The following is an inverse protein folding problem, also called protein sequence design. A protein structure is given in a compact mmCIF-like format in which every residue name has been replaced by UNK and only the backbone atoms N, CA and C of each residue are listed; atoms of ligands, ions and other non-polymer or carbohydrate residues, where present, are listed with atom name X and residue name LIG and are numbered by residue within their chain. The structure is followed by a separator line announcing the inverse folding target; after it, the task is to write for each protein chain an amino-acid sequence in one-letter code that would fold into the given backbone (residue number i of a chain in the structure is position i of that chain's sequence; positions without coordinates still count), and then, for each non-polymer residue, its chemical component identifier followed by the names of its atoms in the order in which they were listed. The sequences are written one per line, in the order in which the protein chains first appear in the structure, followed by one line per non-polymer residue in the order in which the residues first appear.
data_IF_142770123742
#
_entry.id   IF_142770123742
#
_cell.length_a   1.000
_cell.length_b   1.000
_cell.length_c   1.000
_cell.angle_alpha   90.00
_cell.angle_beta   90.00
_cell.angle_gamma   90.00
#
_symmetry.space_group_name_H-M   'P 1'
#
loop_
_entity.id
_entity.type
_entity.pdbx_description
1 polymer ?
#
# COMPACT_ATOMS: atom_id res chain seq x y z
N UNK A 1 -7.80 -23.34 11.94
CA UNK A 1 -7.82 -22.18 13.26
C UNK A 1 -8.70 -21.72 13.91
N UNK A 2 -9.05 -21.54 15.16
CA UNK A 2 -9.79 -20.35 15.54
C UNK A 2 -9.63 -19.36 15.16
N UNK A 3 -10.46 -18.10 15.01
CA UNK A 3 -9.99 -16.56 14.76
C UNK A 3 -9.36 -16.34 16.10
N UNK A 4 -8.40 -15.89 15.87
CA UNK A 4 -7.27 -15.37 17.46
C UNK A 4 -8.18 -13.91 17.90
N UNK A 5 -8.97 -13.47 18.21
CA UNK A 5 -9.40 -12.37 18.09
C UNK A 5 -8.33 -11.68 19.13
N UNK A 6 -8.38 -9.99 19.38
CA UNK A 6 -7.76 -9.04 20.47
C UNK A 6 -8.51 -9.35 21.74
N UNK A 7 -7.96 -9.24 22.66
CA UNK A 7 -8.73 -9.07 24.10
C UNK A 7 -9.54 -8.03 23.79
N UNK A 8 -10.45 -7.60 24.94
CA UNK A 8 -10.61 -5.55 25.26
C UNK A 8 -9.17 -5.24 25.81
N UNK A 9 -9.01 -5.66 27.08
CA UNK A 9 -7.20 -5.39 27.06
C UNK A 9 -6.24 -5.39 26.30
N UNK A 10 -5.95 -5.77 25.27
CA UNK A 10 -5.40 -5.57 24.20
C UNK A 10 -5.74 -4.45 23.27
N UNK A 11 -7.22 -4.39 23.31
CA UNK A 11 -7.83 -3.45 22.25
C UNK A 11 -7.55 -1.89 23.27
N UNK A 12 -7.60 -2.08 24.31
CA UNK A 12 -7.81 -0.60 25.15
C UNK A 12 -5.96 -0.66 25.01
N UNK A 13 -4.97 -1.26 25.21
CA UNK A 13 -3.40 -0.59 24.50
C UNK A 13 -3.69 -0.05 23.13
N UNK A 14 -4.10 -0.58 22.20
CA UNK A 14 -3.87 -0.51 21.07
C UNK A 14 -4.72 1.04 20.83
N UNK A 15 -5.52 1.07 21.43
CA UNK A 15 -6.35 2.53 20.96
C UNK A 15 -5.68 3.74 21.73
N UNK A 16 -4.20 3.36 22.54
CA UNK A 16 -3.51 4.41 22.72
C UNK A 16 -2.95 5.05 21.72
N UNK A 17 -2.34 4.32 20.77
CA UNK A 17 -1.90 4.67 19.18
C UNK A 17 -1.65 6.02 19.23
N UNK A 18 -0.72 6.86 18.88
CA UNK A 18 -0.60 8.32 18.70
C UNK A 18 0.12 8.47 17.43
N UNK A 19 -0.63 8.98 16.57
CA UNK A 19 -0.55 8.65 14.85
C UNK A 19 0.58 10.60 15.50
N UNK A 20 -0.18 11.96 16.11
CA UNK A 20 0.57 12.91 16.34
C UNK A 20 1.96 12.86 16.63
N UNK A 21 2.42 11.72 18.28
CA UNK A 21 3.43 11.40 18.67
C UNK A 21 4.22 10.69 17.60
N UNK A 22 4.03 9.99 17.25
CA UNK A 22 4.88 9.71 15.46
C UNK A 22 5.14 10.69 14.64
N UNK A 23 3.99 11.62 14.27
CA UNK A 23 4.48 12.73 13.69
C UNK A 23 5.34 13.52 14.31
N UNK A 24 5.53 14.13 15.62
CA UNK A 24 6.20 15.04 16.13
C UNK A 24 7.87 13.89 16.31
N UNK A 25 7.53 12.93 16.36
CA UNK A 25 8.91 11.64 16.78
C UNK A 25 9.56 12.08 15.08
N UNK A 26 8.79 12.14 14.25
CA UNK A 26 9.20 11.99 12.67
C UNK A 26 10.33 12.97 12.07
N UNK A 27 9.14 14.35 12.72
CA UNK A 27 10.28 15.43 12.55
C UNK A 27 11.51 15.61 13.12
N UNK A 28 11.51 15.39 14.66
CA UNK A 28 12.64 15.34 15.37
C UNK A 28 13.63 14.32 14.56
N UNK A 29 13.67 13.76 13.78
CA UNK A 29 14.92 12.60 12.96
C UNK A 29 15.59 14.04 12.09
N UNK A 30 15.14 15.08 11.62
CA UNK A 30 16.28 16.13 11.24
C UNK A 30 17.09 15.58 12.01
N UNK A 31 17.36 15.92 12.97
CA UNK A 31 18.89 15.65 13.68
C UNK A 31 19.56 14.59 13.36
N UNK A 32 19.00 13.49 13.29
CA UNK A 32 19.07 12.27 12.61
C UNK A 32 19.81 12.44 11.04
N UNK A 33 19.02 13.04 10.38
CA UNK A 33 19.31 13.19 8.99
C UNK A 33 20.24 14.31 8.67
N UNK A 34 20.78 15.00 9.73
CA UNK A 34 21.60 15.55 9.07
C UNK A 34 23.07 14.67 9.42
N UNK A 35 22.98 13.71 9.92
CA UNK A 35 24.93 12.75 9.58
C UNK A 35 23.97 11.86 8.71
N UNK A 36 23.33 12.30 7.85
CA UNK A 36 22.71 11.23 6.61
C UNK A 36 22.25 10.07 7.32
N UNK A 37 22.02 9.80 8.13
CA UNK A 37 21.38 8.28 8.97
C UNK A 37 19.98 8.66 8.92
N UNK A 38 18.84 7.63 9.08
CA UNK A 38 17.25 7.48 9.46
C UNK A 38 17.85 7.59 11.13
N UNK A 39 18.99 6.96 11.83
CA UNK A 39 18.79 6.88 13.35
C UNK A 39 20.80 7.17 13.65
N UNK A 40 20.70 7.94 14.45
CA UNK A 40 21.67 8.33 14.91
C UNK A 40 22.12 8.17 16.27
N UNK A 41 23.23 7.00 16.48
CA UNK A 41 23.21 6.82 18.22
C UNK A 41 21.88 5.95 18.71
N UNK A 42 21.19 5.99 17.83
CA UNK A 42 19.95 4.91 18.72
C UNK A 42 20.14 3.72 19.65
N UNK A 43 20.04 3.25 20.53
CA UNK A 43 19.88 2.24 21.08
C UNK A 43 19.42 0.84 20.26
N UNK A 44 18.55 1.12 19.22
CA UNK A 44 17.36 0.45 19.22
C UNK A 44 18.01 -0.45 17.82
N UNK A 45 18.89 0.60 17.40
CA UNK A 45 19.37 0.21 15.50
C UNK A 45 20.15 -0.71 15.73
N UNK A 46 20.66 -1.44 16.38
CA UNK A 46 21.41 -3.10 16.41
C UNK A 46 20.92 -3.82 17.28
N UNK A 47 20.83 -4.94 16.85
CA UNK A 47 19.72 -5.93 17.54
C UNK A 47 18.26 -5.52 18.18
N UNK A 48 17.50 -4.92 17.47
CA UNK A 48 16.39 -4.56 18.01
C UNK A 48 15.47 -5.26 18.78
N UNK A 49 15.14 -6.35 18.35
CA UNK A 49 14.10 -6.96 19.25
C UNK A 49 14.52 -7.36 20.50
N UNK A 50 16.02 -7.94 20.27
CA UNK A 50 16.53 -8.49 21.36
C UNK A 50 16.76 -7.16 22.47
N UNK A 51 17.26 -6.26 22.35
CA UNK A 51 17.47 -4.99 23.46
C UNK A 51 15.81 -4.59 23.43
N UNK A 52 15.23 -4.20 22.80
CA UNK A 52 13.76 -4.30 23.47
C UNK A 52 12.83 -4.94 24.24
N UNK A 53 13.27 -6.16 24.10
CA UNK A 53 13.08 -7.49 25.17
C UNK A 53 13.17 -7.34 26.70
N UNK A 54 14.85 -7.18 26.34
CA UNK A 54 15.78 -6.77 27.73
C UNK A 54 15.16 -5.87 28.40
N UNK A 55 14.85 -4.53 27.50
CA UNK A 55 14.79 -3.44 28.30
C UNK A 55 13.03 -3.25 28.87
N UNK A 56 12.31 -3.97 28.23
CA UNK A 56 11.00 -3.77 29.18
C UNK A 56 11.16 -5.03 29.93
N UNK A 57 11.73 -6.18 30.05
CA UNK A 57 11.80 -6.99 30.95
C UNK A 57 13.04 -6.17 32.29
N UNK A 58 13.83 -5.58 31.97
CA UNK A 58 14.36 -4.57 33.24
C UNK A 58 13.77 -3.50 33.19
N UNK A 59 12.86 -2.99 32.64
CA UNK A 59 11.99 -1.80 33.07
C UNK A 59 12.75 -0.55 32.72
N UNK A 60 13.95 -0.97 31.61
CA UNK A 60 14.40 0.38 31.41
C UNK A 60 14.43 1.14 30.12
N UNK A 61 13.23 0.71 29.58
CA UNK A 61 12.97 1.47 27.89
C UNK A 61 12.99 2.53 27.85
N UNK A 62 14.37 2.94 26.88
CA UNK A 62 14.29 4.18 26.02
C UNK A 62 13.06 4.61 25.36
N UNK A 63 12.00 5.53 26.08
CA UNK A 63 10.78 5.76 25.41
C UNK A 63 11.45 6.81 23.74
N UNK A 64 12.48 7.47 23.73
CA UNK A 64 12.51 8.41 23.14
C UNK A 64 13.42 7.69 21.53
N UNK A 65 14.54 7.06 21.91
CA UNK A 65 14.95 5.77 20.92
C UNK A 65 14.25 4.75 20.44
N UNK A 66 13.26 4.07 21.32
CA UNK A 66 12.11 3.29 20.52
C UNK A 66 11.30 4.40 19.44
N UNK A 67 10.63 5.26 20.11
CA UNK A 67 9.94 6.36 19.19
C UNK A 67 10.78 6.51 18.01
N UNK A 68 11.85 7.13 17.95
CA UNK A 68 12.39 7.31 16.92
C UNK A 68 12.44 6.20 15.94
N UNK A 69 13.02 4.76 16.75
CA UNK A 69 13.06 3.52 15.64
C UNK A 69 11.69 3.33 15.05
N UNK A 70 10.74 3.35 15.50
CA UNK A 70 9.09 3.01 15.12
C UNK A 70 9.16 4.28 13.93
N UNK A 71 9.33 5.13 13.59
CA UNK A 71 9.23 6.91 13.25
C UNK A 71 9.92 6.22 11.75
N UNK A 72 11.49 6.14 11.85
CA UNK A 72 12.34 6.18 11.16
C UNK A 72 12.08 4.25 10.07
N UNK A 73 11.34 3.30 10.90
CA UNK A 73 10.72 2.18 10.41
C UNK A 73 9.84 2.43 9.38
N UNK A 74 9.43 3.59 9.48
CA UNK A 74 7.65 3.76 8.20
C UNK A 74 8.35 3.80 6.40
N UNK A 75 9.24 4.58 6.39
CA UNK A 75 9.41 4.39 5.15
C UNK A 75 10.19 4.09 4.37
N UNK A 76 11.18 3.05 5.26
CA UNK A 76 11.75 2.20 5.18
C UNK A 76 10.79 0.57 4.86
N UNK A 77 9.79 0.23 5.57
CA UNK A 77 8.97 -1.06 5.28
C UNK A 77 8.05 -0.20 4.72
N UNK A 78 7.32 0.60 3.98
CA UNK A 78 7.21 0.94 2.48
C UNK A 78 7.57 0.97 1.58
N UNK A 79 8.97 1.01 1.56
CA UNK A 79 9.82 0.92 0.57
C UNK A 79 10.18 -0.54 0.12
N UNK A 80 10.75 -0.81 1.46
CA UNK A 80 10.67 -2.36 1.22
C UNK A 80 9.90 -3.30 0.84
N UNK A 81 8.71 -2.74 0.70
CA UNK A 81 7.79 -3.77 0.58
C UNK A 81 6.97 -3.33 -0.68
N UNK A 82 7.23 -2.43 -1.23
CA UNK A 82 7.40 -2.23 -3.17
C UNK A 82 8.78 -2.92 -3.87
N UNK A 83 9.91 -2.98 -2.96
CA UNK A 83 10.82 -3.93 -3.27
C UNK A 83 10.37 -5.79 -3.38
N UNK A 84 9.90 -5.96 -2.42
CA UNK A 84 9.25 -7.24 -2.46
C UNK A 84 8.18 -7.75 -3.72
N UNK A 85 7.26 -6.34 -3.78
CA UNK A 85 6.29 -6.67 -5.22
C UNK A 85 7.07 -6.60 -6.36
N UNK A 86 8.16 -5.96 -6.23
CA UNK A 86 8.90 -5.77 -7.76
C UNK A 86 9.56 -7.31 -7.75
N UNK A 87 10.09 -8.13 -6.89
CA UNK A 87 10.58 -9.28 -6.94
C UNK A 87 8.97 -10.23 -7.17
N UNK A 88 8.04 -10.31 -6.33
CA UNK A 88 6.96 -11.19 -7.14
C UNK A 88 6.88 -10.71 -8.68
N UNK A 89 6.50 -9.60 -9.22
CA UNK A 89 6.54 -9.46 -10.55
C UNK A 89 7.77 -10.27 -11.26
N UNK A 90 8.76 -10.30 -10.45
CA UNK A 90 9.82 -10.86 -11.60
C UNK A 90 10.15 -12.75 -11.57
N UNK A 91 9.05 -12.59 -10.56
CA UNK A 91 8.45 -14.60 -10.59
C UNK A 91 7.54 -14.75 -11.47
N UNK A 92 6.62 -13.63 -11.57
CA UNK A 92 5.61 -13.92 -12.47
C UNK A 92 5.77 -13.62 -14.09
N UNK A 93 6.82 -12.95 -14.73
CA UNK A 93 7.63 -12.84 -15.95
C UNK A 93 7.94 -14.54 -15.86
N UNK A 94 8.15 -15.33 -14.84
CA UNK A 94 8.99 -16.42 -15.03
C UNK A 94 8.34 -17.32 -14.80
N UNK A 95 6.70 -17.76 -14.86
CA UNK A 95 6.03 -18.31 -14.26
C UNK A 95 6.04 -19.12 -12.97
N UNK A 96 6.60 -19.02 -12.51
CA UNK A 96 7.16 -18.78 -10.89
C UNK A 96 5.92 -18.34 -10.14
N UNK A 97 4.59 -18.52 -10.24
CA UNK A 97 3.42 -18.15 -9.23
C UNK A 97 3.60 -18.45 -7.92
N UNK A 98 4.04 -19.79 -7.24
CA UNK A 98 4.34 -19.74 -6.09
C UNK A 98 5.14 -19.03 -5.51
N UNK A 99 6.90 -18.83 -5.64
CA UNK A 99 7.37 -17.82 -5.35
C UNK A 99 6.57 -16.15 -5.48
N UNK A 100 6.14 -15.58 -6.00
CA UNK A 100 5.45 -14.91 -6.89
C UNK A 100 4.51 -14.26 -5.56
N UNK A 101 3.40 -15.38 -5.34
CA UNK A 101 2.86 -15.35 -4.17
C UNK A 101 3.46 -15.04 -2.35
N UNK A 102 4.60 -15.90 -2.43
CA UNK A 102 5.15 -15.78 -1.37
C UNK A 102 5.48 -14.23 -1.28
N UNK A 103 6.18 -13.87 -2.35
CA UNK A 103 7.25 -12.35 -2.20
C UNK A 103 5.80 -11.22 -1.96
N UNK A 104 4.94 -11.60 -2.58
CA UNK A 104 3.67 -10.42 -2.71
C UNK A 104 3.44 -10.39 -1.46
N UNK A 105 3.00 -11.07 -0.51
CA UNK A 105 2.54 -11.38 0.56
C UNK A 105 3.41 -10.42 1.39
N UNK A 106 5.03 -10.89 1.55
CA UNK A 106 5.86 -9.92 2.11
C UNK A 106 5.53 -8.61 1.89
N UNK A 107 5.07 -8.43 0.77
CA UNK A 107 4.75 -6.81 0.68
C UNK A 107 3.58 -6.37 1.27
N UNK A 108 2.75 -6.61 1.39
CA UNK A 108 1.25 -7.00 1.80
C UNK A 108 1.74 -6.35 3.60
N UNK A 109 2.43 -7.33 3.80
CA UNK A 109 3.45 -7.38 5.51
C UNK A 109 3.81 -5.90 5.95
N UNK A 110 4.81 -5.68 4.86
CA UNK A 110 5.48 -4.53 5.01
C UNK A 110 4.91 -3.25 4.80
N UNK A 111 3.73 -3.03 3.76
CA UNK A 111 2.73 -2.10 3.82
C UNK A 111 2.14 -2.15 4.93
N UNK A 112 1.68 -3.71 5.80
CA UNK A 112 1.02 -3.02 7.11
C UNK A 112 1.25 -2.72 8.12
N UNK A 113 3.02 -3.10 8.26
CA UNK A 113 3.82 -2.29 9.27
C UNK A 113 4.39 -1.09 9.25
N UNK A 114 4.42 -0.32 7.71
CA UNK A 114 4.20 1.16 7.81
C UNK A 114 2.93 1.33 8.18
N UNK A 115 2.18 1.22 7.83
CA UNK A 115 1.00 1.89 8.08
C UNK A 115 0.64 1.75 9.74
N UNK A 116 0.66 0.79 10.30
CA UNK A 116 0.46 0.71 12.11
C UNK A 116 1.46 1.50 12.32
N UNK A 117 2.94 1.17 12.30
CA UNK A 117 3.94 2.05 12.36
C UNK A 117 3.59 4.02 12.48
N UNK A 118 3.05 4.28 11.16
CA UNK A 118 2.70 5.66 11.35
C UNK A 118 1.84 6.11 11.97
N UNK A 119 0.47 4.97 12.66
CA UNK A 119 -0.50 4.84 13.55
C UNK A 119 0.47 5.05 14.94
N UNK A 120 1.11 4.93 15.26
CA UNK A 120 2.15 4.35 16.59
C UNK A 120 2.08 2.96 17.10
N UNK A 121 1.67 2.47 16.42
CA UNK A 121 2.11 0.91 16.21
C UNK A 121 3.10 0.00 15.89
N UNK A 122 3.91 -0.15 17.02
CA UNK A 122 5.33 -0.94 16.44
C UNK A 122 5.19 -2.72 16.58
N UNK A 123 5.42 -3.05 15.33
CA UNK A 123 5.54 -4.65 14.96
C UNK A 123 6.96 -4.83 15.40
N UNK A 124 7.06 -5.61 16.46
CA UNK A 124 8.99 -6.01 16.79
C UNK A 124 8.77 -7.45 17.03
N UNK A 125 8.86 -8.49 15.97
CA UNK A 125 9.19 -9.82 16.10
C UNK A 125 7.79 -10.60 16.71
N UNK A 126 7.99 -10.75 18.35
CA UNK A 126 7.05 -11.29 19.57
C UNK A 126 7.20 -10.21 20.98
N UNK A 127 7.09 -8.83 20.36
CA UNK A 127 7.75 -7.92 21.71
C UNK A 127 7.03 -6.42 20.68
N UNK A 128 5.78 -6.52 20.49
CA UNK A 128 5.17 -5.33 19.49
C UNK A 128 5.01 -4.17 20.98
N UNK A 129 4.92 -2.95 20.12
CA UNK A 129 4.70 -1.82 21.02
C UNK A 129 3.73 -0.74 20.59
N UNK A 130 2.89 -0.09 21.36
CA UNK A 130 2.16 1.00 21.35
C UNK A 130 2.89 2.36 21.87
N UNK A 131 3.39 3.32 20.99
CA UNK A 131 3.18 4.55 21.91
C UNK A 131 2.22 6.15 21.28
N UNK A 132 2.03 6.23 22.74
CA UNK A 132 0.63 6.87 23.27
C UNK A 132 1.13 8.16 22.94
N UNK A 133 0.14 9.18 23.39
CA UNK A 133 0.11 10.82 22.65
C UNK A 133 1.37 11.65 23.73
N UNK A 134 1.95 11.12 24.61
CA UNK A 134 2.54 11.30 25.38
C UNK A 134 4.32 10.90 25.02
N UNK A 135 4.32 10.12 23.54
CA UNK A 135 5.73 9.70 23.38
C UNK A 135 6.12 8.40 24.49
N UNK A 136 5.31 8.08 25.03
CA UNK A 136 5.54 6.66 25.86
C UNK A 136 5.33 5.51 25.03
N UNK A 137 6.38 4.69 24.97
CA UNK A 137 6.34 3.31 24.61
C UNK A 137 5.73 2.35 25.72
N UNK A 138 4.39 1.58 25.41
CA UNK A 138 3.61 0.30 26.20
C UNK A 138 4.15 -0.56 25.37
N UNK A 139 4.33 -1.45 25.81
CA UNK A 139 4.51 -3.17 25.51
C UNK A 139 3.24 -3.50 25.10
N UNK A 140 3.26 -4.13 24.05
CA UNK A 140 1.40 -4.59 23.50
C UNK A 140 1.34 -6.24 24.69
N UNK A 141 0.33 -6.22 25.22
CA UNK A 141 0.16 -7.12 26.78
C UNK A 141 0.33 -8.73 25.57
N UNK A 142 0.85 -9.72 26.08
CA UNK A 142 1.18 -10.67 25.76
C UNK A 142 0.08 -11.58 25.41
N UNK A 143 0.02 -12.10 24.31
CA UNK A 143 -0.60 -13.52 24.38
C UNK A 143 -0.11 -14.68 25.25
N UNK A 144 -0.44 -15.75 25.84
CA UNK A 144 0.47 -16.85 25.94
C UNK A 144 1.23 -18.18 25.27
N UNK A 145 1.28 -17.79 24.10
CA UNK A 145 1.80 -17.77 22.86
C UNK A 145 2.40 -17.15 21.91
N UNK A 146 2.90 -15.92 22.10
CA UNK A 146 3.23 -14.96 21.57
C UNK A 146 3.07 -14.53 20.44
N UNK A 147 2.62 -13.91 19.95
CA UNK A 147 1.65 -13.71 18.60
C UNK A 147 3.04 -12.98 17.84
N UNK A 148 3.35 -14.01 16.97
CA UNK A 148 4.55 -13.67 15.84
C UNK A 148 4.18 -12.22 14.91
N UNK A 149 5.05 -11.96 14.72
CA UNK A 149 4.60 -10.84 13.41
C UNK A 149 3.79 -10.75 12.31
N UNK A 150 3.27 -12.00 12.08
CA UNK A 150 2.47 -11.76 11.13
C UNK A 150 0.89 -11.45 11.39
N UNK A 151 0.77 -12.62 12.37
CA UNK A 151 -0.64 -13.03 13.52
C UNK A 151 -1.17 -11.34 13.67
N UNK A 152 0.14 -11.37 14.54
CA UNK A 152 0.12 -9.26 15.18
C UNK A 152 -0.35 -8.38 14.46
N UNK A 153 0.26 -7.77 13.78
CA UNK A 153 0.04 -7.73 12.44
C UNK A 153 -1.30 -7.17 11.97
N UNK A 154 -1.69 -8.32 11.40
CA UNK A 154 -3.43 -8.31 10.59
C UNK A 154 -4.43 -8.31 11.57
N UNK A 155 -4.30 -8.38 13.00
CA UNK A 155 -4.74 -8.19 14.27
C UNK A 155 -5.04 -6.82 14.45
N UNK A 156 -3.99 -6.05 14.27
CA UNK A 156 -3.91 -4.60 14.65
C UNK A 156 -4.45 -3.65 13.78
N UNK A 157 -3.93 -4.63 12.53
CA UNK A 157 -4.64 -3.82 11.50
C UNK A 157 -6.11 -3.05 11.08
N UNK A 158 -6.65 -5.09 11.92
CA UNK A 158 -7.99 -4.90 11.33
C UNK A 158 -8.80 -3.97 12.59
N UNK A 159 -7.91 -3.77 13.79
CA UNK A 159 -8.67 -3.31 15.03
C UNK A 159 -8.51 -1.69 14.71
N UNK A 160 -7.22 -1.18 13.96
CA UNK A 160 -7.34 -0.18 13.61
C UNK A 160 -7.71 0.51 12.50
N UNK A 161 -7.87 -0.36 11.57
CA UNK A 161 -8.77 0.01 10.58
C UNK A 161 -10.48 0.08 10.82
N UNK A 162 -10.77 0.04 12.08
CA UNK A 162 -12.33 0.42 12.93
C UNK A 162 -12.08 1.79 13.25
N UNK A 163 -10.92 2.39 13.58
CA UNK A 163 -10.98 3.77 14.06
C UNK A 163 -11.66 5.40 12.93
N UNK A 164 -12.07 5.98 13.71
CA UNK A 164 -12.26 6.97 13.08
C UNK A 164 -10.56 8.09 12.52
N UNK A 165 -9.70 7.32 13.07
CA UNK A 165 -7.91 8.10 12.85
C UNK A 165 -7.57 7.00 11.70
N UNK A 166 -8.18 5.79 11.07
CA UNK A 166 -7.86 5.14 10.25
C UNK A 166 -8.77 5.75 9.12
N UNK A 167 -10.18 5.90 9.43
CA UNK A 167 -11.24 6.83 8.81
C UNK A 167 -10.26 7.95 7.46
N UNK A 168 -9.67 8.91 8.54
CA UNK A 168 -9.77 10.57 8.17
C UNK A 168 -8.52 10.24 7.47
N UNK A 169 -7.28 9.36 7.74
CA UNK A 169 -6.40 9.40 7.42
C UNK A 169 -6.13 8.80 6.14
N UNK A 170 -7.52 7.23 5.29
CA UNK A 170 -7.70 7.22 3.68
C UNK A 170 -8.32 8.26 3.22
N UNK A 171 -9.10 9.15 3.99
CA UNK A 171 -10.13 10.32 3.42
C UNK A 171 -9.29 11.13 2.87
N UNK A 172 -7.93 11.03 3.34
CA UNK A 172 -7.09 12.43 3.10
C UNK A 172 -5.82 12.41 2.30
N UNK A 173 -5.38 10.67 2.59
CA UNK A 173 -4.32 9.91 1.03
C UNK A 173 -4.73 9.87 -0.30
N UNK A 174 -6.33 9.33 -0.34
CA UNK A 174 -6.24 8.86 -1.80
C UNK A 174 -7.23 10.92 -2.13
N UNK A 175 -6.55 11.09 -3.55
CA UNK A 175 -6.42 12.28 -4.26
C UNK A 175 -7.26 12.60 -5.02
N UNK A 176 -8.03 12.36 -6.01
CA UNK A 176 -8.83 13.21 -7.26
C UNK A 176 -8.77 14.39 -7.32
N UNK A 177 -7.91 14.92 -8.65
CA UNK A 177 -8.01 15.99 -9.09
C UNK A 177 -7.38 17.20 -7.55
N UNK A 178 -7.17 16.80 -6.78
CA UNK A 178 -6.46 17.52 -5.73
C UNK A 178 -7.48 17.36 -4.48
N UNK A 179 -8.21 17.33 -4.80
CA UNK A 179 -9.58 16.84 -3.91
C UNK A 179 -9.90 15.30 -3.36
N UNK A 180 -9.66 15.72 -1.56
CA UNK A 180 -9.67 14.70 -1.00
C UNK A 180 -10.97 13.92 -0.81
N UNK A 181 -10.85 12.24 -0.96
CA UNK A 181 -11.64 11.68 -1.18
C UNK A 181 -12.79 11.65 -0.06
N UNK A 182 -12.11 12.37 1.37
CA UNK A 182 -13.11 12.72 2.04
C UNK A 182 -14.52 13.63 1.17
N UNK A 183 -13.57 14.97 1.00
CA UNK A 183 -14.30 16.35 0.35
C UNK A 183 -15.32 15.36 -0.36
N UNK A 184 -15.10 14.70 -1.66
CA UNK A 184 -16.09 13.82 -2.53
C UNK A 184 -16.84 13.17 -2.21
N UNK A 185 -17.19 12.25 -1.05
CA UNK A 185 -18.17 11.76 0.07
C UNK A 185 -18.69 12.72 0.11
N UNK A 186 -18.17 14.17 1.03
CA UNK A 186 -19.01 14.88 1.92
C UNK A 186 -19.78 15.76 0.82
N UNK A 187 -19.89 15.72 -0.44
CA UNK A 187 -20.64 16.26 -1.30
C UNK A 187 -21.56 14.89 -2.23
N UNK A 188 -21.38 13.60 -1.92
CA UNK A 188 -22.02 12.85 -2.83
C UNK A 188 -23.45 12.14 -1.30
N UNK A 189 -23.19 12.47 -0.23
CA UNK A 189 -23.60 11.75 0.73
C UNK A 189 -24.37 12.87 1.97
N UNK A 190 -23.78 14.23 2.02
CA UNK A 190 -23.99 15.53 3.08
C UNK A 190 -24.30 14.49 4.16
N UNK A 191 -23.70 13.79 4.68
CA UNK A 191 -23.56 13.02 5.83
C UNK A 191 -22.48 11.92 5.84
N UNK A 192 -21.18 12.55 6.57
CA UNK A 192 -20.30 12.29 6.37
C UNK A 192 -19.79 10.43 6.88
N UNK A 193 -20.53 9.30 6.86
CA UNK A 193 -20.07 7.95 7.34
C UNK A 193 -18.77 7.34 6.78
N UNK A 194 -17.30 7.96 7.01
CA UNK A 194 -16.30 8.09 6.31
C UNK A 194 -15.50 6.43 7.08
N UNK A 195 -15.68 6.31 8.41
CA UNK A 195 -15.43 5.33 8.92
C UNK A 195 -15.74 3.84 8.37
N UNK A 196 -16.99 3.61 8.21
CA UNK A 196 -17.56 2.37 7.65
C UNK A 196 -17.19 2.43 6.06
N UNK A 197 -17.02 3.21 5.64
CA UNK A 197 -16.52 3.04 4.39
C UNK A 197 -14.72 2.39 4.07
N UNK A 198 -14.25 3.42 4.73
CA UNK A 198 -12.92 3.23 5.03
C UNK A 198 -12.53 1.56 5.85
N UNK A 199 -13.51 1.00 6.47
CA UNK A 199 -13.78 -0.14 7.18
C UNK A 199 -13.99 -1.39 5.90
N UNK A 200 -14.28 -0.75 5.26
CA UNK A 200 -15.04 -1.95 4.04
C UNK A 200 -14.36 -1.63 3.43
N UNK A 201 -13.55 -0.51 2.83
CA UNK A 201 -12.59 -1.06 2.00
C UNK A 201 -11.12 -1.78 1.87
N UNK A 202 -10.71 -1.54 3.02
CA UNK A 202 -9.56 -2.01 3.81
C UNK A 202 -9.86 -3.67 4.47
N UNK A 203 -11.25 -3.90 4.62
CA UNK A 203 -11.97 -4.99 4.25
C UNK A 203 -11.74 -6.12 3.11
N UNK A 204 -12.10 -5.42 1.89
CA UNK A 204 -12.07 -5.71 0.87
C UNK A 204 -10.53 -6.33 0.57
N UNK A 205 -9.40 -5.13 0.64
CA UNK A 205 -8.27 -5.27 0.27
C UNK A 205 -6.96 -5.72 1.07
N UNK A 206 -7.73 -6.21 2.42
CA UNK A 206 -6.95 -7.21 3.15
C UNK A 206 -6.96 -6.42 4.53
N UNK A 207 -7.91 -6.92 5.06
CA UNK A 207 -8.45 -6.54 6.76
C UNK A 207 -9.64 -7.86 6.99
N UNK A 208 -10.11 -8.29 5.98
CA UNK A 208 -10.52 -9.97 5.68
C UNK A 208 -9.87 -10.96 6.47
N UNK A 209 -9.50 -11.01 7.81
CA UNK A 209 -8.46 -12.40 8.36
C UNK A 209 -8.85 -13.40 7.54
N UNK A 210 -9.90 -13.54 7.13
CA UNK A 210 -9.95 -14.77 6.50
C UNK A 210 -8.92 -15.30 4.99
N UNK A 211 -9.26 -13.77 4.27
CA UNK A 211 -8.63 -13.81 2.91
C UNK A 211 -7.40 -14.19 3.49
N UNK A 212 -6.67 -12.99 4.54
CA UNK A 212 -5.15 -12.47 4.94
C UNK A 212 -5.09 -14.12 5.44
N UNK A 213 -5.64 -14.87 5.97
CA UNK A 213 -5.23 -16.00 6.70
C UNK A 213 -4.96 -16.97 5.46
N UNK A 214 -6.15 -16.79 4.34
CA UNK A 214 -5.55 -17.49 3.04
C UNK A 214 -4.36 -17.25 2.72
N UNK A 215 -3.89 -15.82 2.43
CA UNK A 215 -2.95 -15.46 1.91
C UNK A 215 -1.55 -16.11 2.93
N UNK A 216 -1.63 -15.79 4.13
CA UNK A 216 -0.53 -16.77 4.98
C UNK A 216 -0.39 -17.94 4.60
N UNK A 217 -1.38 -18.83 4.76
CA UNK A 217 -1.53 -20.72 4.34
C UNK A 217 -1.28 -20.93 3.34
N UNK A 218 -1.00 -19.99 2.53
CA UNK A 218 -0.92 -20.18 0.78
C UNK A 218 0.39 -19.66 1.09
N UNK A 219 1.09 -19.27 1.34
CA UNK A 219 2.51 -18.61 1.94
C UNK A 219 3.16 -19.85 2.23
N UNK A 220 2.91 -20.71 3.54
CA UNK A 220 3.14 -21.91 4.25
C UNK A 220 3.35 -23.34 3.60
N UNK A 221 2.30 -22.77 2.85
CA UNK A 221 2.45 -23.94 1.70
C UNK A 221 3.28 -24.08 0.83
N UNK A 222 3.68 -22.81 0.21
CA UNK A 222 5.13 -22.39 -0.55
C UNK A 222 5.97 -22.41 -0.18
N UNK A 223 6.13 -22.55 1.14
CA UNK A 223 7.31 -22.28 2.12
C UNK A 223 8.03 -23.52 2.67
N UNK A 224 7.11 -24.46 3.14
CA UNK A 224 7.46 -25.72 3.45
C UNK A 224 7.46 -26.98 2.73
N UNK A 225 6.52 -27.24 1.89
CA UNK A 225 6.69 -28.03 0.60
C UNK A 225 7.07 -27.65 -0.63
N UNK A 226 7.62 -28.78 -1.42
CA UNK A 226 8.44 -28.89 -2.33
C UNK A 226 7.47 -28.18 -3.08
N UNK A 227 7.40 -27.95 -4.69
CA UNK A 227 6.71 -27.49 -5.35
C UNK A 227 7.26 -28.24 -6.84
N UNK A 228 6.13 -28.64 -7.94
CA UNK A 228 6.85 -29.62 -8.64
C UNK A 228 6.28 -31.09 -8.46
N UNK A 229 5.53 -31.03 -7.44
CA UNK A 229 5.11 -32.77 -6.38
C UNK A 229 3.76 -32.88 -7.65
N UNK A 230 2.84 -31.81 -7.90
CA UNK A 230 1.80 -32.23 -8.16
C UNK A 230 1.69 -30.97 -9.59
N UNK A 231 1.28 -31.85 -10.70
CA UNK A 231 1.37 -30.75 -11.81
C UNK A 231 0.70 -29.53 -11.28
N UNK A 232 1.04 -28.05 -11.59
CA UNK A 232 0.47 -26.72 -11.02
C UNK A 232 0.26 -26.31 -12.41
N UNK A 233 -0.81 -25.78 -12.65
CA UNK A 233 -1.59 -25.24 -13.66
C UNK A 233 -0.83 -23.64 -13.55
N UNK A 234 -0.45 -22.73 -14.50
CA UNK A 234 0.27 -21.46 -14.56
C UNK A 234 -0.33 -20.82 -15.47
N UNK A 235 -0.61 -19.42 -15.05
CA UNK A 235 -0.83 -18.38 -16.22
C UNK A 235 -0.07 -18.53 -17.52
N UNK A 236 -0.55 -18.20 -18.42
CA UNK A 236 0.43 -18.21 -19.93
C UNK A 236 0.87 -17.00 -19.63
N UNK A 237 2.44 -16.58 -20.16
CA UNK A 237 2.80 -15.60 -20.59
C UNK A 237 2.26 -13.74 -20.93
N UNK A 238 1.39 -14.13 -21.99
CA UNK A 238 0.46 -12.99 -22.12
C UNK A 238 -0.57 -12.60 -21.23
N UNK A 239 -0.81 -12.63 -20.11
CA UNK A 239 -2.15 -13.20 -19.09
C UNK A 239 -0.61 -12.33 -18.05
N UNK A 240 0.14 -12.88 -17.87
CA UNK A 240 1.40 -12.41 -16.94
C UNK A 240 1.46 -10.94 -17.73
N UNK A 241 2.01 -11.37 -18.72
CA UNK A 241 2.42 -9.61 -19.25
C UNK A 241 1.25 -8.01 -19.32
N UNK A 242 -0.04 -8.63 -19.29
CA UNK A 242 -0.96 -8.14 -19.40
C UNK A 242 -1.01 -7.40 -18.18
N UNK A 243 -1.21 -8.38 -16.84
CA UNK A 243 -1.28 -8.28 -15.30
C UNK A 243 -0.50 -7.19 -14.98
N UNK A 244 0.87 -7.21 -15.61
CA UNK A 244 2.11 -6.19 -15.11
C UNK A 244 1.56 -4.95 -16.03
N UNK A 245 1.10 -4.82 -16.93
CA UNK A 245 1.46 -3.57 -18.02
C UNK A 245 -0.25 -2.64 -17.48
N UNK A 246 -1.00 -3.72 -17.15
CA UNK A 246 -2.36 -2.68 -16.24
C UNK A 246 -1.99 -1.96 -14.78
N UNK A 247 -1.20 -3.02 -14.20
CA UNK A 247 -0.56 -2.62 -12.41
C UNK A 247 -0.13 -1.10 -12.97
N UNK A 248 1.45 -1.29 -13.73
CA UNK A 248 1.95 -0.32 -13.70
C UNK A 248 1.23 0.97 -14.58
N UNK A 249 0.67 0.88 -15.48
CA UNK A 249 -0.09 1.89 -16.08
C UNK A 249 -1.58 2.51 -14.95
N UNK A 250 -1.99 1.85 -13.63
CA UNK A 250 -3.19 2.12 -12.98
C UNK A 250 -1.75 3.09 -12.14
N UNK A 251 -1.35 3.00 -11.84
CA UNK A 251 0.09 3.82 -11.26
C UNK A 251 0.91 4.58 -11.65
N UNK A 252 0.66 5.30 -13.03
CA UNK A 252 1.18 6.37 -13.63
C UNK A 252 1.31 7.48 -12.85
N UNK A 253 2.29 8.51 -12.98
CA UNK A 253 2.20 9.69 -11.87
C UNK A 253 2.15 10.61 -12.51
N UNK A 254 2.11 10.72 -14.01
CA UNK A 254 2.17 11.86 -14.81
C UNK A 254 0.45 13.32 -14.56
N UNK A 255 -0.29 12.77 -13.72
CA UNK A 255 -1.13 13.58 -13.55
C UNK A 255 -1.09 15.08 -12.39
N UNK A 256 -2.25 15.57 -12.12
CA UNK A 256 -2.19 16.80 -11.36
C UNK A 256 -1.72 16.00 -9.97
N UNK A 257 -2.03 14.49 -9.45
CA UNK A 257 -1.96 14.15 -8.11
C UNK A 257 -1.05 12.56 -8.83
N UNK A 258 -0.22 12.01 -8.28
CA UNK A 258 0.80 11.05 -8.38
C UNK A 258 0.07 9.62 -8.38
N UNK A 259 -0.61 9.54 -8.48
CA UNK A 259 -1.52 8.32 -8.23
C UNK A 259 -3.23 8.78 -8.52
N UNK A 260 -3.37 9.86 -9.25
CA UNK A 260 -4.46 10.33 -9.64
C UNK A 260 -5.63 9.14 -10.41
N UNK A 261 -5.18 8.11 -11.67
CA UNK A 261 -6.22 7.07 -12.11
C UNK A 261 -6.52 6.17 -10.95
N UNK A 262 -5.30 5.47 -10.65
CA UNK A 262 -5.83 4.15 -9.06
C UNK A 262 -6.87 5.69 -8.41
N UNK A 263 -6.62 6.51 -8.11
CA UNK A 263 -7.44 7.03 -6.87
C UNK A 263 -8.93 7.40 -7.31
N UNK A 264 -8.86 7.86 -8.97
CA UNK A 264 -10.17 7.87 -9.44
C UNK A 264 -11.20 6.53 -9.42
N UNK A 265 -10.31 5.74 -9.53
CA UNK A 265 -10.85 4.37 -9.48
C UNK A 265 -11.37 3.97 -8.27
N UNK A 266 -10.80 4.21 -7.19
CA UNK A 266 -10.81 3.90 -5.66
C UNK A 266 -12.02 4.55 -6.08
N UNK A 267 -12.46 5.93 -5.82
CA UNK A 267 -13.66 6.80 -5.61
C UNK A 267 -14.72 6.43 -6.42
N UNK A 268 -14.66 5.58 -7.54
CA UNK A 268 -15.80 5.21 -8.36
C UNK A 268 -16.33 4.21 -7.65
N UNK A 269 -15.51 3.42 -6.82
CA UNK A 269 -15.89 2.38 -6.46
C UNK A 269 -17.02 2.19 -5.35
N UNK A 270 -16.24 3.60 -4.38
CA UNK A 270 -16.81 4.26 -3.21
C UNK A 270 -18.31 4.55 -3.52
N UNK A 271 -17.93 5.81 -4.17
CA UNK A 271 -19.86 6.14 -5.00
C UNK A 271 -20.70 5.04 -4.94
N UNK A 272 -20.01 4.33 -6.11
CA UNK A 272 -21.21 2.85 -6.18
C UNK A 272 -21.19 2.24 -4.74
N UNK A 273 -20.56 2.02 -3.95
CA UNK A 273 -20.86 1.11 -2.64
C UNK A 273 -21.43 1.70 -1.23
N UNK A 274 -21.61 3.57 -1.56
CA UNK A 274 -22.40 4.21 -1.27
C UNK A 274 -23.75 4.45 -1.48
N UNK A 275 -23.66 4.33 -3.21
CA UNK A 275 -25.18 4.80 -3.49
C UNK A 275 -25.98 3.34 -3.54
N UNK A 276 -25.44 1.80 -3.57
CA UNK A 276 -25.73 0.77 -3.01
C UNK A 276 -26.26 0.73 -1.59
N UNK A 277 -25.68 0.95 -0.72
CA UNK A 277 -25.93 0.37 0.80
C UNK A 277 -26.37 1.99 1.29
N UNK A 278 -26.88 3.41 0.78
CA UNK A 278 -27.45 4.02 1.49
C UNK A 278 -27.96 4.53 0.54
N UNK A 279 -28.97 4.21 -0.23
CA UNK A 279 -30.09 5.11 -1.43
C UNK A 279 -30.70 6.11 -0.68
N UNK A 280 -31.33 7.30 -1.25
CA UNK A 280 -31.63 8.55 -1.08
C UNK A 280 -32.60 8.51 -1.66
N UNK A 281 -33.98 9.15 -0.69
CA UNK A 281 -35.43 9.51 -0.69
C UNK A 281 -35.13 10.57 -1.93
N UNK A 282 -35.94 10.43 -3.41
CA UNK A 282 -36.37 11.48 -4.04
C UNK A 282 -37.33 12.10 -3.49
N UNK A 283 -38.07 13.46 -4.26
CA UNK A 283 -39.50 14.19 -3.88
C UNK A 283 -40.48 13.94 -4.02
N UNK A 284 -40.53 12.59 -3.94
CA UNK A 284 -41.62 11.74 -4.61
C UNK A 284 -41.90 10.52 -3.92
N UNK A 285 -40.74 10.19 -3.02
CA UNK A 285 -40.76 9.04 -2.26
C UNK A 285 -40.01 7.79 -2.81
N UNK A 286 -39.43 7.87 -3.80
CA UNK A 286 -38.18 6.87 -5.18
C UNK A 286 -36.99 7.30 -4.39
N UNK A 287 -36.43 6.37 -5.55
CA UNK A 287 -34.95 6.76 -4.91
C UNK A 287 -33.94 7.73 -6.08
N UNK A 288 -33.07 8.59 -5.31
CA UNK A 288 -32.38 9.32 -6.37
C UNK A 288 -31.33 8.44 -7.21
N UNK A 289 -31.59 8.81 -8.46
CA UNK A 289 -30.83 7.94 -9.37
C UNK A 289 -29.09 8.11 -9.31
N UNK A 290 -28.49 6.77 -9.04
CA UNK A 290 -27.19 7.16 -8.89
C UNK A 290 -26.68 8.44 -9.68
N UNK A 291 -26.70 8.29 -11.39
CA UNK A 291 -26.46 9.40 -11.88
C UNK A 291 -26.61 10.87 -12.02
N UNK A 292 -28.16 11.33 -10.76
CA UNK A 292 -28.07 12.59 -10.80
C UNK A 292 -27.73 12.42 -9.66
N UNK A 293 -27.84 11.71 -8.76
CA UNK A 293 -26.79 12.12 -7.42
C UNK A 293 -25.27 12.69 -7.57
N UNK A 294 -24.61 11.51 -8.85
CA UNK A 294 -23.31 12.02 -9.44
C UNK A 294 -23.45 13.49 -9.82
N UNK A 295 -24.14 13.59 -10.18
CA UNK A 295 -24.59 15.35 -11.03
C UNK A 295 -24.78 16.53 -9.78
N UNK A 296 -25.16 16.17 -9.09
CA UNK A 296 -25.33 17.00 -7.98
C UNK A 296 -24.48 17.01 -6.91
N UNK A 297 -23.24 15.95 -6.73
CA UNK A 297 -22.16 16.24 -6.71
C UNK A 297 -21.01 16.84 -7.06
N UNK A 298 -20.96 16.46 -8.49
CA UNK A 298 -20.54 17.64 -9.25
C UNK A 298 -20.56 19.18 -9.48
N UNK A 299 -22.03 18.99 -8.77
CA UNK A 299 -22.59 20.59 -9.22
C UNK A 299 -21.88 21.55 -8.10
N UNK A 300 -21.76 20.99 -6.92
CA UNK A 300 -21.01 21.50 -5.84
C UNK A 300 -19.81 21.99 -5.72
N UNK A 301 -18.63 21.09 -6.89
CA UNK A 301 -17.63 21.77 -7.20
C UNK A 301 -17.49 22.76 -8.36
N UNK A 302 -16.67 23.82 -7.59
CA UNK A 302 -15.79 24.84 -8.60
C UNK A 302 -15.39 24.25 -10.12
N UNK A 303 -15.76 22.78 -10.93
CA UNK A 303 -14.97 22.01 -11.65
C UNK A 303 -15.81 23.09 -13.26
N UNK A 304 -14.88 23.23 -14.40
CA UNK A 304 -15.62 23.70 -15.39
C UNK A 304 -16.67 22.87 -16.20
N UNK A 305 -17.14 22.85 -16.92
CA UNK A 305 -18.73 22.06 -17.60
C UNK A 305 -18.02 20.96 -18.29
N UNK A 306 -16.70 21.24 -19.30
CA UNK A 306 -16.19 19.97 -19.44
C UNK A 306 -15.48 18.76 -18.84
N UNK A 307 -14.69 19.22 -17.43
CA UNK A 307 -14.45 18.55 -16.44
C UNK A 307 -15.43 17.79 -15.98
N UNK A 308 -16.31 18.36 -15.18
CA UNK A 308 -17.73 17.69 -14.80
C UNK A 308 -18.04 16.96 -15.65
N UNK A 309 -18.17 17.01 -17.04
CA UNK A 309 -19.26 16.16 -17.70
C UNK A 309 -17.98 14.71 -18.18
N UNK A 310 -16.96 14.99 -17.62
CA UNK A 310 -15.45 13.46 -18.12
C UNK A 310 -16.02 12.97 -16.87
N UNK A 311 -15.96 13.43 -15.90
CA UNK A 311 -16.02 12.97 -14.53
C UNK A 311 -17.67 11.98 -14.23
N UNK A 312 -18.64 12.74 -14.85
CA UNK A 312 -19.77 11.97 -14.67
C UNK A 312 -19.53 10.69 -15.50
N UNK A 313 -19.21 11.13 -16.89
CA UNK A 313 -19.11 9.85 -18.00
C UNK A 313 -18.52 9.06 -16.94
N UNK A 314 -17.20 8.84 -16.52
CA UNK A 314 -16.35 7.75 -16.15
C UNK A 314 -17.09 6.97 -14.84
N UNK A 315 -18.09 8.29 -14.27
CA UNK A 315 -18.41 7.46 -12.92
C UNK A 315 -19.52 6.49 -13.25
N UNK A 316 -20.18 7.11 -13.90
CA UNK A 316 -21.45 6.88 -14.54
C UNK A 316 -21.67 5.87 -15.54
N UNK A 317 -20.62 5.95 -16.62
CA UNK A 317 -20.51 5.02 -17.83
C UNK A 317 -19.74 3.78 -17.79
N UNK A 318 -20.08 3.05 -18.15
CA UNK A 318 -20.08 1.54 -19.17
C UNK A 318 -18.61 1.51 -19.28
N UNK A 319 -18.26 2.39 -20.24
CA UNK A 319 -17.14 2.27 -20.62
C UNK A 319 -15.91 2.34 -20.61
N UNK A 320 -15.13 2.10 -19.03
CA UNK A 320 -14.46 2.37 -18.42
C UNK A 320 -14.57 1.17 -17.19
N UNK A 321 -13.51 -0.11 -17.52
CA UNK A 321 -13.33 -1.33 -17.31
C UNK A 321 -12.79 -1.06 -15.77
N UNK A 322 -13.10 -2.19 -14.54
CA UNK A 322 -11.99 -1.39 -13.97
C UNK A 322 -10.63 -2.02 -13.65
N UNK A 323 -9.28 -1.41 -13.54
CA UNK A 323 -8.13 -2.12 -13.59
C UNK A 323 -8.15 -3.84 -13.28
N UNK A 324 -7.09 -4.46 -13.67
CA UNK A 324 -7.24 -5.37 -13.20
C UNK A 324 -7.02 -5.56 -11.74
N UNK A 325 -5.87 -4.88 -11.26
CA UNK A 325 -5.53 -5.26 -9.79
C UNK A 325 -6.37 -4.86 -8.80
N UNK A 326 -7.71 -3.72 -9.19
CA UNK A 326 -9.02 -4.06 -8.58
C UNK A 326 -9.71 -5.29 -8.29
N UNK A 327 -9.98 -5.14 -9.75
CA UNK A 327 -10.86 -6.77 -9.80
C UNK A 327 -10.07 -7.90 -9.02
N UNK A 328 -9.11 -7.95 -9.37
CA UNK A 328 -8.16 -9.48 -8.57
C UNK A 328 -8.31 -9.13 -7.12
N UNK A 329 -8.37 -7.69 -6.38
CA UNK A 329 -8.22 -7.90 -4.80
C UNK A 329 -9.29 -8.14 -4.37
N UNK A 330 -10.37 -7.82 -5.06
CA UNK A 330 -11.59 -8.11 -4.62
C UNK A 330 -11.94 -9.92 -4.36
N UNK A 331 -11.02 -10.48 -5.47
CA UNK A 331 -11.57 -12.16 -5.44
C UNK A 331 -10.39 -13.17 -4.00
N UNK A 332 -11.53 -14.04 -4.09
CA UNK A 332 -11.04 -15.24 -3.14
C UNK A 332 -11.10 -16.49 -3.36
N UNK A 333 -10.57 -16.63 -4.21
CA UNK A 333 -9.57 -18.53 -5.27
C UNK A 333 -8.82 -19.07 -3.99
N UNK A 334 -9.22 -20.62 -4.24
CA UNK A 334 -8.08 -21.18 -3.40
C UNK A 334 -6.86 -20.85 -3.67
N UNK A 335 -6.25 -21.05 -2.72
CA UNK A 335 -4.65 -21.36 -2.99
C UNK A 335 -4.11 -22.03 -3.99
N UNK A 336 -4.80 -23.19 -4.28
CA UNK A 336 -4.19 -23.75 -5.89
C UNK A 336 -4.68 -23.49 -6.86
N UNK A 337 -5.50 -22.40 -7.09
CA UNK A 337 -5.45 -21.64 -8.26
C UNK A 337 -4.60 -20.44 -9.01
N UNK A 338 -4.62 -21.06 -10.34
CA UNK A 338 -3.42 -20.34 -11.14
C UNK A 338 -3.57 -18.99 -11.25
N UNK A 339 -4.33 -18.35 -10.85
CA UNK A 339 -4.43 -16.54 -10.50
C UNK A 339 -4.24 -16.09 -9.53
N UNK A 340 -4.54 -16.85 -8.40
CA UNK A 340 -4.44 -16.50 -6.70
C UNK A 340 -2.90 -15.80 -6.42
N UNK A 341 -1.83 -15.71 -7.03
CA UNK A 341 -0.80 -14.98 -7.37
C UNK A 341 -1.70 -13.28 -7.55
N UNK A 342 -1.99 -13.47 -8.55
CA UNK A 342 -2.75 -12.14 -9.18
C UNK A 342 -3.97 -11.30 -8.10
N UNK A 343 -4.35 -11.92 -7.35
CA UNK A 343 -5.01 -11.65 -5.89
C UNK A 343 -4.12 -10.83 -4.51
N UNK A 344 -3.32 -11.89 -4.47
CA UNK A 344 -2.22 -11.31 -3.40
C UNK A 344 -1.16 -9.90 -3.44
N UNK A 345 -0.87 -10.49 -5.06
CA UNK A 345 0.23 -8.79 -5.86
C UNK A 345 -0.92 -7.66 -5.64
N UNK A 346 -2.48 -7.81 -5.80
CA UNK A 346 -3.41 -6.57 -6.42
C UNK A 346 -3.36 -6.02 -5.00
N UNK A 347 -3.91 -6.90 -3.90
CA UNK A 347 -4.27 -6.31 -2.54
C UNK A 347 -2.76 -5.58 -2.24
N UNK A 348 -1.37 -6.50 -2.04
CA UNK A 348 -0.19 -5.95 -1.89
C UNK A 348 -0.35 -4.54 -2.49
N UNK A 349 -0.15 -4.23 -4.18
CA UNK A 349 -0.43 -2.72 -4.45
C UNK A 349 -1.39 -1.93 -3.92
N UNK A 350 -2.16 -1.90 -3.79
CA UNK A 350 -3.29 -1.46 -2.90
C UNK A 350 -2.88 -1.07 -1.34
N UNK A 351 -2.53 -2.00 -0.53
CA UNK A 351 -1.99 -1.80 1.02
C UNK A 351 -0.79 -0.53 0.88
N UNK A 352 -0.07 -1.19 -0.36
CA UNK A 352 1.39 0.09 -0.53
C UNK A 352 1.06 0.91 -0.90
N UNK A 353 0.30 1.44 -1.51
CA UNK A 353 -0.55 2.59 -2.30
C UNK A 353 -0.99 3.77 -0.69
N UNK A 354 -1.63 2.77 -0.23
CA UNK A 354 -2.41 3.82 1.25
C UNK A 354 -0.81 3.89 2.16
N UNK A 355 -0.10 2.91 2.55
CA UNK A 355 1.25 3.31 3.34
C UNK A 355 2.08 4.44 2.23
N UNK A 356 2.10 4.41 1.17
CA UNK A 356 2.92 5.15 0.46
C UNK A 356 2.37 6.58 1.25
N UNK A 357 1.01 6.88 1.06
CA UNK A 357 0.27 8.04 1.14
C UNK A 357 0.62 8.20 2.42
N UNK A 358 0.40 7.53 3.59
CA UNK A 358 0.35 7.54 5.12
C UNK A 358 1.84 8.26 5.18
N UNK A 359 3.14 7.63 4.70
CA UNK A 359 4.44 7.94 5.03
C UNK A 359 4.83 9.78 4.12
N UNK A 360 3.92 9.83 2.93
CA UNK A 360 4.16 10.83 2.41
C UNK A 360 3.76 12.42 3.35
N UNK A 361 2.37 12.30 3.90
CA UNK A 361 2.08 12.86 4.88
C UNK A 361 3.08 13.26 6.00
N UNK A 362 3.74 12.12 6.41
CA UNK A 362 4.71 12.26 7.58
C UNK A 362 5.48 13.14 7.24
N UNK A 363 5.97 12.99 6.06
CA UNK A 363 7.44 13.72 5.17
C UNK A 363 6.99 14.89 4.85
N UNK A 364 6.16 15.37 4.45
CA UNK A 364 5.39 16.73 3.91
C UNK A 364 5.18 17.09 5.53
N UNK A 365 4.53 16.93 6.37
CA UNK A 365 4.56 17.44 7.65
C UNK A 365 5.45 17.55 8.76
N UNK A 366 6.73 16.93 8.41
CA UNK A 366 8.04 16.94 8.70
C UNK A 366 8.67 18.08 8.22
N UNK A 367 8.45 18.62 6.79
CA UNK A 367 9.17 19.48 5.99
C UNK A 367 10.29 19.14 5.21
N UNK A 368 10.43 17.91 5.04
CA UNK A 368 11.57 17.48 5.10
C UNK A 368 11.41 17.54 3.02
N UNK A 369 12.67 17.79 2.68
CA UNK A 369 13.25 18.08 1.24
C UNK A 369 13.25 17.25 0.43
N UNK A 370 13.54 16.66 -0.40
CA UNK A 370 14.24 15.84 -1.78
C UNK A 370 15.81 15.87 -0.90
N UNK A 371 15.95 16.45 -1.25
CA UNK A 371 17.20 16.65 -0.55
C UNK A 371 18.06 16.49 0.59
N UNK A 372 16.84 16.64 2.03
CA UNK A 372 17.18 15.60 3.31
C UNK A 372 16.31 14.47 3.19
N UNK A 373 16.17 14.01 2.42
CA UNK A 373 16.10 12.82 2.18
C UNK A 373 17.17 12.13 1.12
N UNK A 374 18.24 12.38 0.50
CA UNK A 374 19.25 11.97 -0.62
C UNK A 374 20.24 11.05 -0.10
N UNK A 375 20.10 11.08 0.92
CA UNK A 375 21.32 9.75 1.54
C UNK A 375 20.57 8.79 1.63
N UNK A 376 19.49 8.44 1.48
CA UNK A 376 18.54 7.39 1.91
C UNK A 376 17.95 6.79 0.22
N UNK A 377 17.27 7.81 -0.41
CA UNK A 377 16.57 7.24 -1.72
C UNK A 377 17.70 7.55 -2.71
N UNK A 378 18.87 7.83 -2.70
CA UNK A 378 20.13 8.05 -4.01
C UNK A 378 20.29 6.37 -3.40
N UNK A 379 20.94 6.33 -2.39
CA UNK A 379 21.49 5.27 -1.81
C UNK A 379 20.73 3.57 -2.16
N UNK A 380 19.41 3.78 -2.17
CA UNK A 380 18.34 2.84 -2.81
C UNK A 380 18.39 2.52 -3.87
N UNK A 381 18.34 3.72 -4.99
CA UNK A 381 18.02 3.57 -6.01
C UNK A 381 19.78 3.07 -6.77
N UNK A 382 20.65 3.60 -6.36
CA UNK A 382 21.97 2.98 -6.94
C UNK A 382 22.06 1.26 -6.52
N UNK A 383 21.83 1.00 -5.23
CA UNK A 383 22.03 -0.52 -5.03
C UNK A 383 20.68 -1.00 -5.19
N UNK A 384 19.66 -0.97 -5.84
CA UNK A 384 18.50 -1.63 -6.75
C UNK A 384 18.99 -1.70 -8.07
N UNK A 385 19.78 -0.79 -8.16
CA UNK A 385 20.22 -0.51 -9.29
C UNK A 385 18.98 -0.08 -10.84
N UNK A 386 18.30 1.24 -9.76
CA UNK A 386 17.62 1.31 -10.88
C UNK A 386 17.92 2.92 -11.33
N UNK A 387 19.58 3.30 -10.93
CA UNK A 387 20.00 4.26 -11.95
C UNK A 387 21.88 3.54 -11.73
N UNK A 388 22.56 4.71 -12.19
CA UNK A 388 24.44 4.88 -11.73
C UNK A 388 24.48 5.92 -11.15
N UNK A 389 25.57 6.06 -10.17
CA UNK A 389 26.26 6.80 -9.54
C UNK A 389 26.27 8.03 -10.26
N UNK A 390 26.30 8.26 -11.36
CA UNK A 390 26.29 9.65 -12.26
C UNK A 390 25.71 9.68 -12.83
N UNK A 391 24.13 9.35 -12.98
CA UNK A 391 23.04 8.69 -13.96
C UNK A 391 21.82 8.92 -12.68
N UNK A 392 21.75 9.56 -11.48
CA UNK A 392 20.77 9.38 -10.90
C UNK A 392 19.88 10.81 -11.24
N UNK A 393 18.87 10.37 -10.80
CA UNK A 393 17.46 11.36 -10.60
C UNK A 393 17.98 12.81 -10.22
N UNK A 394 17.91 14.09 -10.91
CA UNK A 394 17.48 15.51 -10.21
C UNK A 394 16.76 15.05 -8.80
N UNK A 395 17.11 16.05 -7.83
CA UNK A 395 16.36 16.16 -6.34
C UNK A 395 15.32 16.91 -6.45
N UNK A 396 14.63 16.97 -7.34
CA UNK A 396 13.38 17.57 -7.13
C UNK A 396 12.22 16.69 -7.43
N UNK A 397 10.61 16.89 -7.27
CA UNK A 397 10.24 16.00 -7.53
C UNK A 397 9.76 15.66 -9.12
N UNK A 398 9.54 16.32 -9.46
CA UNK A 398 9.72 16.80 -11.40
C UNK A 398 10.51 15.66 -11.85
N UNK A 399 11.97 15.67 -11.67
CA UNK A 399 12.90 14.57 -12.00
C UNK A 399 12.79 12.90 -11.77
N UNK A 400 12.20 13.10 -10.47
CA UNK A 400 11.50 11.50 -9.56
C UNK A 400 10.59 10.58 -10.50
N UNK A 401 9.62 12.13 -10.85
CA UNK A 401 8.19 11.46 -11.76
C UNK A 401 9.06 11.23 -12.72
N UNK A 402 9.88 11.20 -13.62
CA UNK A 402 10.62 11.10 -14.49
C UNK A 402 11.47 9.58 -14.96
N UNK A 403 11.36 8.77 -13.99
CA UNK A 403 11.45 7.74 -13.32
C UNK A 403 10.09 6.72 -14.00
N UNK A 404 9.19 7.27 -14.79
CA UNK A 404 8.26 7.07 -15.16
C UNK A 404 8.54 6.92 -16.75
N UNK A 405 9.62 7.40 -17.14
CA UNK A 405 9.89 7.40 -19.00
C UNK A 405 10.22 6.44 -19.51
N UNK A 406 10.83 5.69 -18.38
CA UNK A 406 11.21 4.08 -18.65
C UNK A 406 10.52 3.30 -18.37
N UNK A 407 9.81 3.04 -17.70
CA UNK A 407 8.11 2.45 -17.37
C UNK A 407 7.46 2.43 -18.79
N UNK A 408 7.11 3.64 -19.54
CA UNK A 408 6.25 4.06 -20.52
C UNK A 408 6.65 3.44 -21.52
N UNK A 409 8.41 3.54 -21.97
CA UNK A 409 8.76 2.57 -23.28
C UNK A 409 8.78 1.14 -22.70
N UNK A 410 8.92 0.91 -21.96
CA UNK A 410 8.43 -0.65 -21.13
C UNK A 410 7.03 -0.99 -21.92
N UNK A 411 6.09 -0.05 -21.33
CA UNK A 411 5.03 -0.68 -21.63
C UNK A 411 4.56 -0.52 -22.87
N UNK A 412 5.57 0.04 -23.82
CA UNK A 412 4.76 0.19 -25.27
C UNK A 412 5.56 -0.89 -26.04
N UNK A 413 6.48 -1.03 -25.56
CA UNK A 413 7.41 -2.53 -25.78
C UNK A 413 6.80 -3.90 -25.73
N UNK A 414 6.57 -4.32 -24.17
CA UNK A 414 5.37 -5.31 -23.61
C UNK A 414 4.27 -5.19 -24.62
N UNK A 415 3.48 -4.46 -24.72
CA UNK A 415 2.19 -3.82 -25.71
C UNK A 415 2.52 -4.68 -26.98
N UNK A 416 3.48 -3.86 -27.96
CA UNK A 416 3.73 -4.72 -28.89
C UNK A 416 4.49 -5.67 -29.14
N UNK A 417 4.52 -6.52 -28.43
CA UNK A 417 4.64 -7.94 -28.09
C UNK A 417 3.37 -8.83 -28.00
N UNK A 418 2.81 -8.13 -27.05
CA UNK A 418 1.93 -8.87 -26.63
C UNK A 418 0.75 -8.88 -28.19
N UNK A 419 0.47 -7.59 -28.73
CA UNK A 419 -0.23 -7.73 -30.11
C UNK A 419 -0.12 -8.87 -31.10
N UNK A 420 1.20 -9.17 -31.16
CA UNK A 420 2.45 -9.72 -32.12
C UNK A 420 2.42 -11.50 -31.65
N UNK A 421 2.27 -11.50 -30.46
CA UNK A 421 2.57 -13.30 -30.22
C UNK A 421 1.55 -14.03 -30.52
N UNK A 422 1.46 -14.85 -31.46
CA UNK A 422 0.98 -15.97 -31.41
C UNK A 422 0.63 -17.66 -30.46
N UNK A 423 1.87 -17.44 -29.87
CA UNK A 423 2.44 -18.60 -28.77
C UNK A 423 2.87 -18.16 -28.16
N UNK A 424 2.21 -17.42 -26.70
CA UNK A 424 2.81 -16.79 -25.73
C UNK A 424 3.64 -18.05 -24.92
N UNK A 425 5.06 -17.76 -24.58
CA UNK A 425 5.97 -18.48 -23.52
C UNK A 425 6.70 -17.27 -23.06
N UNK A 426 7.23 -18.23 -21.64
CA UNK A 426 7.85 -17.13 -20.53
C UNK A 426 9.04 -17.23 -21.22
N UNK A 427 9.91 -18.09 -21.93
CA UNK A 427 10.64 -18.35 -23.01
C UNK A 427 10.83 -16.73 -24.09
N UNK A 428 9.54 -16.93 -24.61
CA UNK A 428 9.98 -16.03 -25.81
C UNK A 428 9.37 -14.55 -25.06
N UNK A 429 9.11 -14.35 -23.99
CA UNK A 429 8.87 -12.97 -23.52
C UNK A 429 10.30 -12.75 -22.89
N UNK A 430 10.79 -13.18 -21.88
CA UNK A 430 11.85 -12.62 -21.57
C UNK A 430 13.27 -12.83 -22.19
N UNK A 431 13.54 -13.62 -23.68
CA UNK A 431 14.43 -13.60 -24.58
C UNK A 431 14.39 -12.47 -25.58
N UNK A 432 13.09 -11.78 -25.70
CA UNK A 432 12.41 -10.48 -26.34
C UNK A 432 12.14 -9.05 -25.37
N UNK A 433 12.12 -9.32 -24.22
CA UNK A 433 11.79 -8.44 -23.38
C UNK A 433 12.09 -8.30 -22.64
N UNK A 434 13.70 -8.60 -22.07
CA UNK A 434 14.22 -8.99 -20.63
C UNK A 434 14.89 -7.31 -20.42
N UNK A 435 14.98 -6.43 -21.28
CA UNK A 435 15.28 -4.92 -21.01
C UNK A 435 13.90 -4.31 -20.49
N UNK A 436 12.90 -4.43 -20.97
CA UNK A 436 11.60 -4.16 -20.33
C UNK A 436 11.72 -4.11 -19.39
N UNK A 437 11.53 -5.63 -19.16
CA UNK A 437 10.75 -6.58 -17.72
C UNK A 437 11.74 -5.79 -17.01
N UNK A 438 13.26 -5.93 -17.12
CA UNK A 438 13.87 -5.38 -15.92
C UNK A 438 13.06 -4.26 -15.19
N UNK A 439 13.25 -3.12 -16.36
CA UNK A 439 12.14 -1.75 -15.90
C UNK A 439 10.97 -2.13 -15.13
N UNK A 440 10.27 -3.18 -15.53
CA UNK A 440 8.64 -3.21 -14.83
C UNK A 440 8.95 -4.34 -13.48
N UNK A 441 9.67 -4.81 -13.59
CA UNK A 441 10.55 -5.45 -12.01
C UNK A 441 10.71 -4.62 -10.86
N UNK A 442 11.15 -3.43 -11.21
CA UNK A 442 12.01 -2.26 -10.24
C UNK A 442 10.47 -1.47 -9.77
N UNK A 443 9.71 -1.94 -9.11
CA UNK A 443 8.92 -1.50 -8.18
C UNK A 443 8.86 -0.15 -6.91
N UNK A 444 10.46 -0.42 -6.33
CA UNK A 444 10.71 0.96 -5.88
C UNK A 444 10.62 2.27 -6.10
N UNK A 445 10.37 1.73 -7.71
CA UNK A 445 10.67 3.45 -8.87
C UNK A 445 9.16 4.10 -8.19
N UNK A 446 8.38 3.38 -7.89
CA UNK A 446 6.47 3.58 -7.33
C UNK A 446 6.59 4.24 -6.20
N UNK A 447 7.31 3.75 -4.94
CA UNK A 447 8.06 3.87 -4.26
C UNK A 447 8.47 5.46 -3.85
N UNK A 448 9.78 5.59 -4.50
CA UNK A 448 10.34 6.96 -5.17
C UNK A 448 9.25 8.18 -5.25
N UNK A 449 8.80 7.68 -6.48
CA UNK A 449 7.82 9.16 -7.00
C UNK A 449 6.66 9.35 -6.05
N UNK A 450 6.39 8.43 -5.14
CA UNK A 450 5.52 8.62 -4.30
C UNK A 450 6.08 8.87 -2.95
N UNK A 451 6.94 8.94 -2.05
CA UNK A 451 7.21 9.43 -1.10
C UNK A 451 7.82 10.36 -0.93
N UNK A 452 8.76 10.92 -1.94
CA UNK A 452 10.10 11.84 -1.93
C UNK A 452 8.84 13.42 -2.64
N UNK A 453 9.14 14.50 -1.89
CA UNK A 453 8.30 15.64 -1.97
C UNK A 453 8.28 16.20 -3.25
#
# INVERSE_FOLDING_TARGET
MPPRTLTNAQKTILAMASRSAIANTFQSLYSDITYKEWLHNNVYSVNTTTTIEDHFRTNSINSIDLCKYVAASIPTHCMDGWGFLGRAIHCVVRGDTNTARHLAYYAELRAAMSLLASAGIGVLNNTHVVIDNNGHAHEFPDHPDRRGTHVFTWLALENWSSTQQAANLLGDIVKVNSVSLRDWLIEFVATGNLATLASYWLSSWGLDLNILNNDHDARNIVSYRPSHITNTVCVNALESSSFISDLWSTLNPYQTTRYNLLDRYLLRKSLQTINRDTPLPDAHGGQISYSDRVSSMLSRFSFGTAVSDSYKNFFVGNNFPDPIILSEAEKRQPYNDPRHHFEVLSRATLLLRIATGSCFQLINSATFSSTDLEFWWNNLGVERGLWNQRNKPGNNSGDIITLWDDVDIALQKISAWNSKVSHPSYSGLISKQNTSLRVLESCERIGLWGLIP
#
